data_IF_872229590517
#
_entry.id   IF_872229590517
#
_cell.length_a   1.000
_cell.length_b   1.000
_cell.length_c   1.000
_cell.angle_alpha   90.00
_cell.angle_beta   90.00
_cell.angle_gamma   90.00
#
_symmetry.space_group_name_H-M   'P 1'
#
loop_
_entity.id
_entity.type
_entity.pdbx_description
1 polymer ?
#
# COMPACT_ATOMS: atom_id res chain seq x y z
N UNK A 1 -21.66 -43.54 -20.60
CA UNK A 1 -22.12 -41.96 -20.19
C UNK A 1 -21.06 -41.42 -19.28
N UNK A 2 -19.68 -41.50 -19.86
CA UNK A 2 -18.69 -41.20 -18.86
C UNK A 2 -17.87 -39.78 -18.44
N UNK A 3 -18.44 -38.90 -18.90
CA UNK A 3 -18.17 -37.50 -18.90
C UNK A 3 -18.80 -36.38 -18.05
N UNK A 4 -19.83 -37.10 -16.90
CA UNK A 4 -20.07 -36.03 -15.88
C UNK A 4 -19.00 -35.90 -14.94
N UNK A 5 -17.87 -37.13 -14.58
CA UNK A 5 -16.59 -37.21 -13.18
C UNK A 5 -15.58 -35.80 -13.84
N UNK A 6 -15.35 -35.51 -15.17
CA UNK A 6 -14.46 -35.07 -15.62
C UNK A 6 -14.53 -33.44 -15.51
N UNK A 7 -16.12 -32.82 -15.45
CA UNK A 7 -16.55 -31.67 -15.48
C UNK A 7 -16.57 -31.33 -13.81
N UNK A 8 -16.56 -32.37 -13.16
CA UNK A 8 -16.77 -32.16 -12.09
C UNK A 8 -15.45 -31.46 -11.25
N UNK A 9 -14.51 -32.42 -11.52
CA UNK A 9 -12.76 -32.24 -11.23
C UNK A 9 -12.24 -31.12 -11.72
N UNK A 10 -12.97 -30.11 -12.62
CA UNK A 10 -12.07 -29.71 -13.54
C UNK A 10 -12.90 -28.34 -12.85
N UNK A 11 -14.04 -28.00 -11.82
CA UNK A 11 -14.88 -26.86 -11.45
C UNK A 11 -13.64 -27.05 -9.95
N UNK A 12 -13.84 -28.20 -9.08
CA UNK A 12 -13.40 -28.09 -7.85
C UNK A 12 -11.79 -27.50 -8.01
N UNK A 13 -10.85 -27.92 -8.95
CA UNK A 13 -9.19 -27.47 -9.05
C UNK A 13 -9.47 -25.79 -9.24
N UNK A 14 -10.48 -25.58 -10.59
CA UNK A 14 -10.71 -24.04 -10.68
C UNK A 14 -10.99 -23.14 -9.13
N UNK A 15 -11.69 -23.85 -8.65
CA UNK A 15 -12.26 -23.21 -7.29
C UNK A 15 -10.90 -23.35 -6.16
N UNK A 16 -10.60 -23.89 -5.95
CA UNK A 16 -9.28 -24.35 -5.05
C UNK A 16 -8.18 -23.13 -5.75
N UNK A 17 -8.16 -22.81 -7.13
CA UNK A 17 -6.64 -22.04 -7.23
C UNK A 17 -7.28 -20.36 -6.99
N UNK A 18 -8.77 -20.33 -7.39
CA UNK A 18 -8.95 -18.83 -6.81
C UNK A 18 -9.00 -18.83 -6.17
N UNK A 19 -9.03 -19.69 -4.34
CA UNK A 19 -9.30 -19.27 -2.92
C UNK A 19 -7.91 -19.15 -2.68
N UNK A 20 -6.34 -19.88 -3.29
CA UNK A 20 -5.26 -19.88 -3.08
C UNK A 20 -4.57 -18.12 -3.56
N UNK A 21 -5.29 -17.74 -5.16
CA UNK A 21 -4.83 -16.35 -4.87
C UNK A 21 -5.33 -15.55 -4.14
N UNK A 22 -6.70 -15.55 -3.60
CA UNK A 22 -7.39 -14.25 -2.81
C UNK A 22 -6.52 -14.31 -1.33
N UNK A 23 -5.29 -15.72 -0.87
CA UNK A 23 -4.81 -15.44 -0.01
C UNK A 23 -3.79 -14.67 0.38
N UNK A 24 -3.43 -14.08 -0.98
CA UNK A 24 -1.92 -13.37 -0.65
C UNK A 24 -2.09 -11.70 -1.18
N UNK A 25 -3.27 -11.26 -0.21
CA UNK A 25 -3.14 -10.22 0.16
C UNK A 25 -2.25 -9.53 1.16
N UNK A 26 -0.97 -9.16 0.59
CA UNK A 26 0.43 -8.93 1.69
C UNK A 26 -0.12 -7.55 2.35
N UNK A 27 -0.52 -8.09 3.83
CA UNK A 27 -1.08 -6.61 4.55
C UNK A 27 0.09 -5.75 4.01
N UNK A 28 -0.11 -4.76 3.78
CA UNK A 28 0.61 -3.41 3.11
C UNK A 28 1.44 -2.91 4.80
N UNK A 29 2.85 -2.99 5.12
CA UNK A 29 3.02 -2.52 6.56
C UNK A 29 3.57 -1.34 6.46
N UNK A 30 2.51 -0.38 7.09
CA UNK A 30 2.50 1.28 7.13
C UNK A 30 3.84 1.03 8.08
N UNK A 31 4.64 1.92 7.70
CA UNK A 31 5.92 2.48 8.71
C UNK A 31 5.37 3.81 8.56
N UNK A 32 5.57 4.55 10.26
CA UNK A 32 5.77 6.21 10.32
C UNK A 32 6.99 6.22 10.21
N UNK A 33 7.40 7.33 9.65
CA UNK A 33 8.42 7.98 9.25
C UNK A 33 8.00 10.15 9.73
N UNK A 34 9.45 10.70 9.46
CA UNK A 34 9.71 11.85 9.71
C UNK A 34 10.06 12.65 9.09
N UNK A 35 9.88 13.71 8.12
CA UNK A 35 10.84 14.82 6.98
C UNK A 35 10.76 16.36 8.16
N UNK A 36 11.41 16.47 8.28
CA UNK A 36 12.13 17.83 8.97
C UNK A 36 11.48 19.16 7.59
N UNK A 37 10.75 20.28 8.26
CA UNK A 37 10.67 21.73 7.27
C UNK A 37 11.63 22.82 7.77
N UNK A 38 12.08 23.36 7.54
CA UNK A 38 12.74 24.24 8.30
C UNK A 38 12.37 25.66 8.03
N UNK A 39 11.32 25.63 6.78
CA UNK A 39 11.31 26.93 6.51
C UNK A 39 9.73 27.51 7.12
N UNK A 40 9.09 26.41 7.38
CA UNK A 40 7.49 26.29 7.40
C UNK A 40 7.30 25.72 8.79
N UNK A 41 6.10 26.20 9.52
CA UNK A 41 5.59 25.99 11.25
C UNK A 41 4.80 24.75 10.79
N UNK A 42 4.29 25.22 9.79
CA UNK A 42 3.14 23.27 9.58
C UNK A 42 3.47 23.58 7.74
N UNK A 43 3.88 22.58 7.29
CA UNK A 43 4.00 22.60 6.11
C UNK A 43 2.53 22.49 5.23
N UNK A 44 2.49 22.60 3.92
CA UNK A 44 1.50 22.30 3.46
C UNK A 44 0.95 20.69 3.34
N UNK A 45 -0.04 20.12 3.53
CA UNK A 45 -0.51 18.42 3.14
C UNK A 45 0.18 18.22 1.67
N UNK A 46 -0.23 19.07 0.86
CA UNK A 46 0.80 18.65 -0.74
C UNK A 46 2.07 18.67 -0.66
N UNK A 47 2.73 19.28 0.15
CA UNK A 47 4.32 19.60 0.02
C UNK A 47 4.68 18.51 1.05
N UNK A 48 3.92 18.47 2.25
CA UNK A 48 4.19 17.10 3.14
C UNK A 48 4.00 15.87 2.58
N UNK A 49 2.97 15.63 1.42
CA UNK A 49 2.84 14.51 0.71
C UNK A 49 3.99 14.24 -0.24
N UNK A 50 4.41 15.21 -1.37
CA UNK A 50 5.77 15.30 -2.61
C UNK A 50 6.83 15.04 -1.65
N UNK A 51 6.81 15.47 -0.51
CA UNK A 51 8.37 15.44 0.46
C UNK A 51 8.73 14.07 0.93
N UNK A 52 7.18 13.48 1.40
CA UNK A 52 7.00 11.92 1.90
C UNK A 52 7.39 11.30 0.81
N UNK A 53 6.76 11.45 -0.69
CA UNK A 53 6.95 10.15 -1.23
C UNK A 53 8.44 10.32 -1.91
N UNK A 54 9.14 11.92 -2.48
CA UNK A 54 10.47 11.60 -2.93
C UNK A 54 11.15 11.31 -1.65
N UNK A 55 11.10 11.31 -0.28
CA UNK A 55 12.41 10.59 0.24
C UNK A 55 11.97 9.62 0.79
N UNK A 56 11.53 8.76 0.78
CA UNK A 56 10.64 7.89 1.24
C UNK A 56 10.18 6.48 0.62
N UNK A 57 9.72 6.81 -0.96
CA UNK A 57 9.30 5.87 -1.93
C UNK A 57 10.15 6.92 -2.97
N UNK A 58 11.23 6.99 -3.34
CA UNK A 58 11.34 7.37 -4.58
C UNK A 58 10.58 8.26 -5.68
N UNK A 59 9.53 8.95 -5.09
CA UNK A 59 8.63 10.03 -5.50
C UNK A 59 7.36 8.85 -6.22
N UNK A 60 6.88 7.39 -5.41
CA UNK A 60 6.16 6.97 -5.50
C UNK A 60 4.97 7.42 -4.72
N UNK A 61 4.39 8.55 -5.08
CA UNK A 61 3.22 9.16 -4.51
C UNK A 61 2.22 7.40 -3.80
N UNK A 62 1.92 6.41 -4.53
CA UNK A 62 1.21 5.17 -4.12
C UNK A 62 1.36 4.57 -3.09
N UNK A 63 2.20 5.13 -2.39
CA UNK A 63 3.13 4.52 -1.42
C UNK A 63 3.15 5.20 -0.35
N UNK A 64 2.81 6.22 -0.17
CA UNK A 64 2.00 7.32 1.23
C UNK A 64 0.60 7.41 1.20
N UNK A 65 0.75 6.52 2.00
CA UNK A 65 -0.62 6.25 2.61
C UNK A 65 -1.32 7.63 3.33
N UNK A 66 -0.91 8.12 3.93
CA UNK A 66 -1.33 9.21 4.61
C UNK A 66 -0.18 10.30 5.24
N UNK A 67 -0.14 11.56 5.29
CA UNK A 67 0.58 12.78 5.37
C UNK A 67 -0.01 13.58 6.79
N UNK A 68 0.79 13.86 7.73
CA UNK A 68 0.13 14.78 8.59
C UNK A 68 1.08 15.91 9.05
N UNK A 69 1.10 17.57 8.68
CA UNK A 69 1.69 18.05 8.84
C UNK A 69 1.96 18.66 10.81
N UNK A 70 2.70 18.83 11.09
CA UNK A 70 3.29 19.00 12.60
C UNK A 70 4.18 19.93 12.86
N UNK A 71 4.65 20.76 13.55
CA UNK A 71 5.24 21.71 14.08
C UNK A 71 6.83 21.71 13.30
N UNK A 72 7.33 22.40 12.08
CA UNK A 72 8.52 22.34 11.83
C UNK A 72 8.94 20.65 10.99
N UNK A 73 7.94 20.06 10.86
CA UNK A 73 8.02 18.73 10.02
C UNK A 73 6.71 17.96 9.84
N UNK A 74 6.87 17.02 9.01
CA UNK A 74 5.65 16.02 8.28
C UNK A 74 5.93 14.81 9.40
N UNK A 75 4.90 14.31 9.20
CA UNK A 75 4.68 12.52 9.85
C UNK A 75 3.92 12.15 8.42
N UNK A 76 4.90 11.18 8.24
CA UNK A 76 4.61 10.13 6.95
C UNK A 76 4.21 9.04 7.37
N UNK A 77 3.04 8.29 6.28
CA UNK A 77 2.89 7.15 6.69
C UNK A 77 3.05 6.05 5.81
N UNK A 78 3.57 5.76 5.31
CA UNK A 78 4.11 4.49 4.21
C UNK A 78 4.61 3.49 4.09
N UNK A 79 3.71 3.03 2.99
CA UNK A 79 3.40 1.70 2.46
C UNK A 79 4.63 0.98 2.08
N UNK A 80 5.30 -0.16 2.65
CA UNK A 80 6.60 -1.63 2.52
C UNK A 80 6.27 -2.34 2.01
#
# INVERSE_FOLDING_TARGET
MQNKGVVLTLFLVVSMAIVISSTKEKRAVIQKKYVDFKDRKYPWKEECFETCARTFTNGDQSKVSEVVPDYFKCICYVLI
#
